data_IF_406519891178
#
_entry.id   IF_406519891178
#
_cell.length_a   1.000
_cell.length_b   1.000
_cell.length_c   1.000
_cell.angle_alpha   90.00
_cell.angle_beta   90.00
_cell.angle_gamma   90.00
#
_symmetry.space_group_name_H-M   'P 1'
#
loop_
_entity.id
_entity.type
_entity.pdbx_description
1 polymer ?
#
# COMPACT_ATOMS: atom_id res chain seq x y z
N UNK A 1 18.74 -1.21 -6.34
CA UNK A 1 17.97 -0.17 -7.08
C UNK A 1 17.11 0.66 -7.01
N UNK A 2 17.22 1.96 -7.21
CA UNK A 2 16.02 2.73 -6.35
C UNK A 2 14.41 1.75 -6.79
N UNK A 3 13.91 0.88 -6.16
CA UNK A 3 12.93 0.45 -6.18
C UNK A 3 11.44 1.40 -6.71
N UNK A 4 11.62 2.47 -5.69
CA UNK A 4 10.75 3.63 -5.38
C UNK A 4 10.26 4.67 -6.34
N UNK A 5 11.72 4.72 -7.56
CA UNK A 5 11.45 5.84 -8.30
C UNK A 5 10.24 5.56 -9.78
N UNK A 6 9.82 4.22 -9.70
CA UNK A 6 8.16 4.55 -10.72
C UNK A 6 7.27 4.30 -9.90
N UNK A 7 7.12 4.31 -8.75
CA UNK A 7 6.33 4.89 -7.49
C UNK A 7 5.96 5.75 -7.33
N UNK A 8 6.98 6.72 -6.73
CA UNK A 8 7.12 8.13 -6.87
C UNK A 8 6.36 8.80 -8.66
N UNK A 9 7.02 8.09 -9.45
CA UNK A 9 6.78 9.19 -10.75
C UNK A 9 5.06 8.94 -11.27
N UNK A 10 4.48 7.78 -10.55
CA UNK A 10 3.07 7.60 -10.98
C UNK A 10 2.58 8.11 -9.67
N UNK A 11 2.77 8.28 -8.66
CA UNK A 11 2.35 8.74 -7.31
C UNK A 11 1.89 10.27 -7.62
N UNK A 12 3.31 11.36 -8.58
CA UNK A 12 3.64 12.69 -8.52
C UNK A 12 2.45 13.22 -8.75
N UNK A 13 1.79 12.69 -10.19
CA UNK A 13 0.22 13.71 -10.68
C UNK A 13 -0.66 14.00 -9.61
N UNK A 14 -0.96 12.88 -8.93
CA UNK A 14 -1.79 13.19 -7.83
C UNK A 14 -2.06 13.94 -6.66
N UNK A 15 -0.65 13.61 -6.41
CA UNK A 15 0.12 14.82 -5.29
C UNK A 15 -0.21 16.31 -5.07
N UNK A 16 0.38 16.51 -6.70
CA UNK A 16 -0.17 17.79 -7.34
C UNK A 16 -1.71 18.10 -7.34
N UNK A 17 -2.41 17.40 -7.67
CA UNK A 17 -3.80 17.20 -7.51
C UNK A 17 -4.17 17.43 -5.83
N UNK A 18 -4.06 16.93 -5.29
CA UNK A 18 -4.12 17.20 -3.80
C UNK A 18 -4.10 18.34 -3.55
N UNK A 19 -2.52 18.68 -3.38
CA UNK A 19 -2.25 19.82 -2.84
C UNK A 19 -2.94 21.20 -3.86
N UNK A 20 -3.39 21.08 -5.12
CA UNK A 20 -3.98 22.12 -5.49
C UNK A 20 -5.52 21.94 -5.01
N UNK A 21 -6.20 21.16 -4.85
CA UNK A 21 -7.46 21.37 -4.05
C UNK A 21 -7.76 21.43 -2.67
N UNK A 22 -5.95 21.34 -1.81
CA UNK A 22 -5.94 21.70 -0.45
C UNK A 22 -5.53 23.35 -0.92
N UNK A 23 -5.39 24.13 -1.47
CA UNK A 23 -5.28 25.32 -1.66
C UNK A 23 -6.59 25.81 -0.54
N UNK A 24 -6.42 26.91 0.84
CA UNK A 24 -7.35 27.16 1.37
C UNK A 24 -8.42 27.94 1.11
N UNK A 25 -9.47 27.59 1.45
CA UNK A 25 -10.68 28.91 0.93
C UNK A 25 -10.65 29.46 1.74
N UNK A 26 -10.18 30.08 2.61
CA UNK A 26 -9.38 31.13 3.50
C UNK A 26 -8.93 32.09 2.42
N UNK A 27 -9.49 32.93 1.87
CA UNK A 27 -9.57 34.81 1.62
C UNK A 27 -10.21 34.90 0.30
N UNK A 28 -10.87 35.33 0.85
CA UNK A 28 -11.12 36.93 0.32
C UNK A 28 -12.08 37.83 0.59
N UNK A 29 -11.52 38.87 0.96
CA UNK A 29 -11.93 40.39 1.70
C UNK A 29 -13.09 40.49 0.52
N UNK A 30 -14.43 40.94 0.82
CA UNK A 30 -15.12 41.28 -0.31
C UNK A 30 -14.94 43.13 -0.63
N UNK A 31 -14.61 43.72 -1.56
CA UNK A 31 -13.85 44.88 -1.72
C UNK A 31 -15.80 45.92 -1.49
N UNK A 32 -14.75 46.68 0.08
CA UNK A 32 -16.11 46.49 0.55
C UNK A 32 -16.79 46.47 1.86
N UNK A 33 -16.49 45.61 2.35
CA UNK A 33 -17.18 44.53 3.53
C UNK A 33 -16.65 45.23 5.02
N UNK A 34 -17.09 45.30 5.92
CA UNK A 34 -16.99 45.89 7.51
C UNK A 34 -16.29 44.13 8.04
N UNK A 35 -15.00 44.23 8.25
CA UNK A 35 -14.26 43.75 9.32
C UNK A 35 -14.80 42.56 10.48
N UNK A 36 -16.00 43.13 11.02
CA UNK A 36 -16.63 42.67 12.19
C UNK A 36 -17.49 41.38 11.55
N UNK A 37 -17.74 41.08 10.30
CA UNK A 37 -18.69 39.77 9.62
C UNK A 37 -17.72 38.94 8.76
N UNK A 38 -16.45 39.13 8.99
CA UNK A 38 -15.37 38.56 8.03
C UNK A 38 -14.72 37.02 9.14
N UNK A 39 -14.65 37.82 10.57
CA UNK A 39 -14.15 36.65 11.48
C UNK A 39 -15.29 35.69 11.87
N UNK A 40 -16.42 35.19 12.06
CA UNK A 40 -17.03 34.52 12.10
C UNK A 40 -17.24 33.25 11.14
N UNK A 41 -17.16 34.52 9.60
CA UNK A 41 -17.57 33.14 8.53
C UNK A 41 -16.36 32.45 8.45
N UNK A 42 -14.62 33.51 8.59
CA UNK A 42 -13.32 32.41 8.63
C UNK A 42 -13.58 31.13 9.89
N UNK A 43 -14.50 31.56 10.91
CA UNK A 43 -14.50 30.28 11.96
C UNK A 43 -15.25 29.14 11.36
N UNK A 44 -16.15 29.59 10.99
CA UNK A 44 -17.34 28.65 10.27
C UNK A 44 -16.26 27.22 8.92
N UNK A 45 -15.82 28.42 8.02
CA UNK A 45 -15.11 27.78 7.15
C UNK A 45 -13.85 26.80 7.86
N UNK A 46 -12.96 27.61 8.97
CA UNK A 46 -12.44 26.66 9.87
C UNK A 46 -12.82 25.09 9.98
N UNK A 47 -13.85 25.20 10.43
CA UNK A 47 -14.32 24.25 11.44
C UNK A 47 -14.83 23.77 10.63
N UNK A 48 -15.86 23.85 9.32
CA UNK A 48 -15.81 22.72 8.12
C UNK A 48 -14.57 22.12 7.40
N UNK A 49 -13.81 22.60 7.38
CA UNK A 49 -12.18 22.45 7.03
C UNK A 49 -11.63 21.13 7.72
N UNK A 50 -11.54 21.29 9.16
CA UNK A 50 -10.96 20.70 10.06
C UNK A 50 -12.05 19.70 10.23
N UNK A 51 -13.54 19.57 9.96
CA UNK A 51 -14.15 18.63 10.87
C UNK A 51 -14.12 17.71 9.08
N UNK A 52 -14.27 17.88 7.82
CA UNK A 52 -13.78 17.30 6.68
C UNK A 52 -12.64 16.81 6.86
N UNK A 53 -11.65 16.98 7.23
CA UNK A 53 -10.31 16.67 7.08
C UNK A 53 -9.99 15.84 8.34
N UNK A 54 -10.76 16.03 9.26
CA UNK A 54 -10.78 14.93 10.51
C UNK A 54 -11.78 13.49 9.68
N UNK A 55 -12.82 13.26 8.57
CA UNK A 55 -13.57 12.45 8.36
C UNK A 55 -12.02 11.68 7.09
N UNK A 56 -11.50 12.39 6.42
CA UNK A 56 -11.19 12.47 5.52
C UNK A 56 -9.69 11.18 6.17
N UNK A 57 -9.07 12.03 7.13
CA UNK A 57 -8.21 10.70 7.93
C UNK A 57 -8.13 9.51 8.18
N UNK A 58 -9.54 9.92 9.08
CA UNK A 58 -10.50 8.46 9.49
C UNK A 58 -10.74 7.86 8.33
N UNK A 59 -11.24 7.63 7.56
CA UNK A 59 -11.50 7.31 6.35
C UNK A 59 -10.34 6.50 5.77
N UNK A 60 -8.84 7.19 5.53
CA UNK A 60 -7.87 6.97 5.01
C UNK A 60 -7.01 5.88 6.20
N UNK A 61 -7.55 6.14 7.49
CA UNK A 61 -6.91 5.35 8.26
C UNK A 61 -7.32 3.77 7.80
N UNK A 62 -9.12 3.62 7.89
CA UNK A 62 -9.59 2.74 7.56
C UNK A 62 -9.22 2.01 6.54
N UNK A 63 -9.38 3.05 5.76
CA UNK A 63 -8.85 1.86 3.92
C UNK A 63 -7.22 1.06 4.12
N UNK A 64 -6.63 2.21 4.84
CA UNK A 64 -4.90 1.59 5.00
C UNK A 64 -5.20 0.17 5.87
N UNK A 65 -5.89 -0.01 7.30
CA UNK A 65 -5.97 -0.97 8.10
C UNK A 65 -6.54 -2.38 6.94
N UNK A 66 -7.64 -1.98 6.70
CA UNK A 66 -8.13 -3.13 5.22
C UNK A 66 -6.92 -3.20 4.08
N UNK A 67 -6.14 -2.73 3.89
CA UNK A 67 -5.06 -2.72 2.71
C UNK A 67 -4.45 -3.53 3.36
N UNK A 68 -3.58 -3.30 4.64
CA UNK A 68 -2.21 -4.10 5.47
C UNK A 68 -3.45 -5.27 5.61
N UNK A 69 -4.21 -5.70 6.02
CA UNK A 69 -4.65 -6.68 6.76
C UNK A 69 -5.36 -7.92 5.02
N UNK A 70 -5.09 -7.16 4.16
CA UNK A 70 -5.58 -8.41 2.83
C UNK A 70 -3.97 -8.52 2.71
N UNK A 71 -2.80 -7.35 2.35
CA UNK A 71 -1.27 -7.79 2.58
C UNK A 71 -1.04 -8.96 3.18
N UNK A 72 -1.40 -8.72 4.32
CA UNK A 72 -1.24 -10.14 5.67
C UNK A 72 -1.51 -10.85 5.33
N UNK A 73 -3.12 -11.38 4.80
CA UNK A 73 -3.76 -12.09 4.46
C UNK A 73 -2.97 -13.15 3.57
N UNK A 74 -2.74 -12.31 2.09
CA UNK A 74 -2.12 -12.43 0.86
C UNK A 74 -0.33 -13.05 1.13
N UNK A 75 0.19 -12.50 1.55
CA UNK A 75 1.47 -12.96 2.57
C UNK A 75 1.30 -14.51 3.40
N UNK A 76 0.51 -14.82 3.90
CA UNK A 76 0.44 -16.03 4.72
C UNK A 76 -0.15 -17.14 3.82
N UNK A 77 -1.10 -16.60 2.79
CA UNK A 77 -1.39 -17.74 1.49
C UNK A 77 0.24 -18.31 0.72
N UNK A 78 0.84 -16.94 0.30
CA UNK A 78 2.13 -16.89 -0.76
C UNK A 78 2.99 -18.04 0.82
N UNK A 79 2.93 -17.72 1.60
CA UNK A 79 3.87 -18.34 2.17
C UNK A 79 3.83 -19.97 2.69
N UNK A 80 2.16 -20.24 2.98
CA UNK A 80 2.24 -21.77 2.81
C UNK A 80 2.07 -22.70 1.39
N UNK A 81 2.05 -22.16 0.48
CA UNK A 81 2.32 -22.00 -0.74
C UNK A 81 3.86 -22.97 -1.27
N UNK A 82 5.09 -21.75 -1.10
CA UNK A 82 6.29 -21.96 -0.56
C UNK A 82 6.84 -22.80 -0.21
N UNK A 83 5.94 -23.11 1.51
CA UNK A 83 6.12 -24.46 1.83
C UNK A 83 6.11 -25.65 1.49
N UNK A 84 4.51 -25.73 0.63
CA UNK A 84 4.27 -27.18 -0.23
C UNK A 84 5.50 -27.09 -1.59
N UNK A 85 5.49 -26.14 -2.06
CA UNK A 85 6.45 -25.86 -3.17
C UNK A 85 7.90 -26.81 -2.69
N UNK A 86 8.76 -26.39 -1.50
CA UNK A 86 9.66 -26.64 -0.73
C UNK A 86 9.50 -28.07 -0.49
N UNK A 87 8.87 -28.36 -0.13
CA UNK A 87 8.38 -30.08 0.12
C UNK A 87 8.45 -30.68 -1.31
N UNK A 88 7.73 -30.17 -1.70
CA UNK A 88 7.77 -31.47 -3.47
C UNK A 88 9.25 -31.55 -3.97
N UNK A 89 9.60 -30.25 -4.00
CA UNK A 89 11.02 -29.93 -4.66
C UNK A 89 12.27 -30.82 -3.80
N UNK A 90 12.10 -30.67 -2.48
CA UNK A 90 12.95 -31.69 -1.42
C UNK A 90 12.91 -32.97 -2.16
N UNK A 91 11.14 -33.73 -2.33
CA UNK A 91 11.07 -35.29 -2.47
C UNK A 91 11.61 -35.41 -3.62
N UNK A 92 11.36 -34.51 -4.84
CA UNK A 92 11.78 -34.63 -6.06
C UNK A 92 13.86 -34.65 -6.12
N UNK A 93 13.89 -34.07 -5.44
CA UNK A 93 15.79 -34.11 -5.12
C UNK A 93 16.18 -35.75 -4.74
N UNK A 94 15.35 -35.68 -3.53
CA UNK A 94 15.62 -37.33 -2.64
C UNK A 94 14.96 -38.24 -4.46
N UNK A 95 14.20 -38.49 -4.55
CA UNK A 95 13.56 -39.37 -5.51
C UNK A 95 14.79 -39.70 -7.05
N UNK A 96 15.09 -38.24 -7.21
CA UNK A 96 16.22 -38.29 -8.21
C UNK A 96 17.75 -38.76 -7.26
N UNK A 97 18.11 -38.47 -6.40
CA UNK A 97 19.16 -39.34 -5.75
C UNK A 97 19.07 -40.93 -5.26
N UNK A 98 17.84 -41.21 -5.44
CA UNK A 98 17.43 -42.72 -5.10
C UNK A 98 17.72 -43.52 -6.55
N UNK A 99 17.27 -42.96 -7.59
CA UNK A 99 17.07 -43.43 -8.79
C UNK A 99 18.62 -43.80 -9.28
N UNK A 100 19.50 -42.25 -9.15
CA UNK A 100 20.90 -42.11 -9.77
C UNK A 100 21.63 -43.85 -8.54
N UNK A 101 21.74 -43.54 -7.05
CA UNK A 101 22.20 -44.52 -6.67
C UNK A 101 21.73 -45.99 -7.12
N UNK A 102 20.77 -46.36 -7.28
CA UNK A 102 19.93 -47.70 -8.04
C UNK A 102 20.71 -48.03 -9.26
N UNK A 103 20.72 -46.55 -10.06
CA UNK A 103 21.55 -46.84 -11.65
C UNK A 103 23.02 -46.94 -11.25
N UNK A 104 23.59 -46.52 -10.50
CA UNK A 104 25.05 -46.57 -10.40
C UNK A 104 25.10 -48.32 -9.45
N UNK A 105 24.43 -48.70 -8.44
CA UNK A 105 24.62 -49.92 -7.98
C UNK A 105 24.54 -51.00 -9.24
N UNK A 106 23.12 -50.59 -10.18
CA UNK A 106 23.13 -51.74 -10.90
C UNK A 106 24.05 -51.90 -12.28
N UNK A 107 24.83 -50.67 -12.57
CA UNK A 107 26.67 -50.93 -13.34
C UNK A 107 27.67 -51.62 -12.76
N UNK A 108 27.18 -51.21 -11.31
CA UNK A 108 28.84 -52.04 -10.56
C UNK A 108 28.38 -53.54 -10.48
N UNK A 109 27.02 -54.06 -10.84
CA UNK A 109 27.24 -55.61 -10.60
C UNK A 109 27.30 -56.28 -11.24
N UNK A 110 27.63 -55.77 -12.40
CA UNK A 110 28.35 -56.51 -13.95
C UNK A 110 29.68 -56.27 -14.47
#
# INVERSE_FOLDING_TARGET
>A
MAAFLPVLKVALPYITQIVSAAVPMFTTKPPGGKLEEVVPQQIRELQAAVSHNAEAVKGLALQLKETIEGVDKAAAQLQQQIMFLRRLAVGAVVVAMVAIGVAVWALSGQ
#
